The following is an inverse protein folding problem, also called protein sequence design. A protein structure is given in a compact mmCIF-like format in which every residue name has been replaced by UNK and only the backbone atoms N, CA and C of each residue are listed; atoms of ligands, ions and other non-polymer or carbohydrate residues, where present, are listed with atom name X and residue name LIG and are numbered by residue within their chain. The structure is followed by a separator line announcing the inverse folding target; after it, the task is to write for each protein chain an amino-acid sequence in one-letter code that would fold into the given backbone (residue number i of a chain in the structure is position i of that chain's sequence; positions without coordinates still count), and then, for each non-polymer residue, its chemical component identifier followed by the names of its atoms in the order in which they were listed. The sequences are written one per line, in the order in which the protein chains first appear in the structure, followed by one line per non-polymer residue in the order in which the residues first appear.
data_IF_876852602971
#
_entry.id   IF_876852602971
#
_cell.length_a   1.000
_cell.length_b   1.000
_cell.length_c   1.000
_cell.angle_alpha   90.00
_cell.angle_beta   90.00
_cell.angle_gamma   90.00
#
_symmetry.space_group_name_H-M   'P 1'
#
loop_
_entity.id
_entity.type
_entity.pdbx_description
1 polymer ?
#
# COMPACT_ATOMS: atom_id res chain seq x y z
N UNK A 1 15.40 -20.45 -13.02
CA UNK A 1 16.87 -19.93 -13.19
C UNK A 1 16.82 -18.49 -12.69
N UNK A 2 17.40 -17.89 -12.00
CA UNK A 2 17.30 -17.23 -10.76
C UNK A 2 18.27 -15.53 -11.82
N UNK A 3 17.51 -14.42 -12.30
CA UNK A 3 17.94 -13.33 -13.28
C UNK A 3 19.42 -12.71 -12.47
N UNK A 4 19.87 -12.29 -13.14
CA UNK A 4 21.60 -11.52 -12.17
C UNK A 4 21.14 -10.58 -10.82
N UNK A 5 19.63 -10.10 -10.92
CA UNK A 5 19.45 -8.93 -9.62
C UNK A 5 18.84 -9.91 -8.93
N UNK A 6 18.64 -11.02 -8.67
CA UNK A 6 18.25 -12.14 -7.69
C UNK A 6 16.46 -12.23 -7.46
N UNK A 7 15.90 -12.30 -8.64
CA UNK A 7 14.10 -11.32 -8.79
C UNK A 7 13.90 -13.54 -9.05
N UNK A 8 13.20 -13.62 -8.25
CA UNK A 8 13.20 -15.00 -8.76
C UNK A 8 12.40 -15.19 -10.10
N UNK A 9 12.73 -16.63 -11.05
CA UNK A 9 11.90 -16.83 -12.39
C UNK A 9 10.74 -17.06 -12.13
N UNK A 10 10.20 -15.76 -12.90
CA UNK A 10 8.44 -16.05 -12.34
C UNK A 10 8.34 -16.36 -14.34
N UNK A 11 8.22 -17.09 -14.64
CA UNK A 11 7.82 -18.12 -15.85
C UNK A 11 6.22 -18.64 -15.61
N UNK A 12 5.38 -17.66 -14.97
CA UNK A 12 4.19 -18.81 -15.02
C UNK A 12 3.46 -17.92 -14.31
N UNK A 13 3.36 -17.12 -14.90
CA UNK A 13 1.55 -16.17 -14.28
C UNK A 13 0.95 -15.79 -13.04
N UNK A 14 2.13 -16.04 -11.82
CA UNK A 14 1.78 -15.91 -10.76
C UNK A 14 3.07 -14.60 -9.84
N UNK A 15 1.90 -14.08 -9.75
CA UNK A 15 2.29 -12.14 -9.25
C UNK A 15 2.75 -12.70 -7.58
N UNK A 16 4.18 -12.45 -7.25
CA UNK A 16 4.83 -12.55 -6.18
C UNK A 16 4.01 -11.31 -4.95
N UNK A 17 3.39 -12.16 -4.16
CA UNK A 17 3.07 -11.64 -3.10
C UNK A 17 3.24 -12.08 -1.36
N UNK A 18 3.77 -10.69 -0.75
CA UNK A 18 4.05 -11.19 0.46
C UNK A 18 3.56 -10.82 1.72
N UNK A 19 3.57 -10.46 2.40
CA UNK A 19 2.99 -9.60 3.96
C UNK A 19 3.27 -8.64 4.54
N UNK A 20 2.64 -7.83 4.64
CA UNK A 20 3.42 -6.22 5.50
C UNK A 20 2.84 -6.52 6.46
N UNK A 21 3.91 -6.15 7.60
CA UNK A 21 3.21 -5.94 9.21
C UNK A 21 2.28 -4.31 9.67
N UNK A 22 2.00 -3.39 8.46
CA UNK A 22 1.13 -3.16 9.12
C UNK A 22 -0.63 -3.48 8.88
N UNK A 23 -0.33 -5.13 7.93
CA UNK A 23 -1.85 -5.66 7.52
C UNK A 23 -2.40 -6.01 8.89
N UNK A 24 -2.39 -6.29 10.14
CA UNK A 24 -2.78 -6.57 11.07
C UNK A 24 -2.09 -6.22 12.11
N UNK A 25 -1.70 -4.87 12.70
CA UNK A 25 -1.35 -4.38 13.75
C UNK A 25 -1.67 -5.02 15.39
N UNK A 26 -2.71 -5.28 15.21
CA UNK A 26 -2.90 -5.89 17.07
C UNK A 26 -2.68 -7.18 17.29
N UNK A 27 -2.35 -7.95 15.91
CA UNK A 27 -2.31 -9.52 16.48
C UNK A 27 -1.11 -9.20 16.10
N UNK A 28 0.03 -8.57 15.64
CA UNK A 28 0.96 -8.44 15.61
C UNK A 28 1.84 -7.72 16.68
N UNK A 29 0.91 -7.26 17.85
CA UNK A 29 1.50 -6.62 18.86
C UNK A 29 2.23 -5.10 18.11
N UNK A 30 1.25 -4.59 16.99
CA UNK A 30 2.36 -3.23 17.02
C UNK A 30 1.47 -2.33 17.58
N UNK A 31 -0.20 -2.11 17.43
CA UNK A 31 -0.44 -1.26 18.24
C UNK A 31 -0.44 -1.13 19.77
N UNK A 32 0.07 0.10 20.34
CA UNK A 32 -0.27 0.35 21.70
C UNK A 32 -1.45 0.07 22.60
N UNK A 33 -2.48 -0.48 21.88
CA UNK A 33 -3.59 -1.06 22.64
C UNK A 33 -3.78 -2.93 23.04
N UNK A 34 -2.68 -3.13 21.86
CA UNK A 34 -2.43 -4.28 21.86
C UNK A 34 -1.47 -5.00 23.35
N UNK A 35 -2.24 -5.79 23.72
CA UNK A 35 -1.61 -7.12 24.84
C UNK A 35 -0.68 -7.81 24.45
N UNK A 36 -0.47 -7.79 22.97
CA UNK A 36 0.56 -8.73 22.36
C UNK A 36 1.76 -8.68 22.63
N UNK A 37 2.55 -9.46 22.50
CA UNK A 37 4.28 -9.21 21.90
C UNK A 37 4.74 -8.56 20.84
N UNK A 38 4.88 -7.77 20.71
CA UNK A 38 5.38 -7.13 19.27
C UNK A 38 6.37 -8.03 18.63
N UNK A 39 5.75 -8.28 17.18
CA UNK A 39 6.53 -9.21 16.29
C UNK A 39 7.78 -9.04 15.66
N UNK A 40 8.75 -9.24 15.89
CA UNK A 40 10.11 -9.30 14.98
C UNK A 40 10.16 -9.54 13.95
N UNK A 41 11.13 -9.00 13.10
CA UNK A 41 11.10 -9.41 11.50
C UNK A 41 11.08 -11.03 10.95
N UNK A 42 11.60 -11.88 12.20
CA UNK A 42 11.71 -13.10 11.85
C UNK A 42 10.58 -13.58 12.00
N UNK A 43 9.92 -13.31 12.95
CA UNK A 43 7.96 -13.57 13.31
C UNK A 43 7.26 -13.56 12.43
N UNK A 44 7.70 -12.45 11.33
CA UNK A 44 7.18 -12.00 10.08
C UNK A 44 7.08 -12.77 8.81
N UNK A 45 8.37 -13.06 9.42
CA UNK A 45 9.28 -14.12 7.76
C UNK A 45 8.71 -15.24 8.46
N UNK A 46 8.52 -15.91 9.37
CA UNK A 46 7.96 -17.51 9.55
C UNK A 46 6.22 -17.21 9.08
N UNK A 47 5.59 -16.05 9.66
CA UNK A 47 4.13 -16.19 9.50
C UNK A 47 3.85 -15.80 7.76
N UNK A 48 4.74 -15.44 7.17
CA UNK A 48 4.57 -15.14 5.89
C UNK A 48 4.74 -16.59 5.13
N UNK A 49 5.84 -17.81 5.65
CA UNK A 49 6.05 -19.07 5.45
C UNK A 49 4.84 -19.93 5.93
N UNK A 50 4.46 -19.75 7.46
CA UNK A 50 3.08 -20.32 7.37
C UNK A 50 2.09 -20.26 6.49
N UNK A 51 1.95 -19.45 5.84
CA UNK A 51 1.08 -18.99 4.73
C UNK A 51 0.95 -19.03 3.37
N UNK A 52 2.32 -19.63 2.77
CA UNK A 52 2.81 -19.84 1.64
C UNK A 52 3.35 -18.48 0.57
N UNK A 53 3.35 -17.55 1.37
CA UNK A 53 3.58 -16.29 0.81
C UNK A 53 4.65 -16.08 0.14
N UNK A 54 4.98 -15.54 -0.57
CA UNK A 54 6.80 -15.27 -1.50
C UNK A 54 7.38 -13.99 -0.87
N UNK A 55 7.05 -13.12 -0.24
CA UNK A 55 7.76 -11.99 0.92
C UNK A 55 7.22 -11.52 1.74
N UNK A 56 7.97 -10.61 2.41
CA UNK A 56 7.97 -9.79 3.58
C UNK A 56 7.78 -7.93 3.08
N UNK A 57 7.25 -7.19 3.75
CA UNK A 57 7.41 -5.97 3.81
C UNK A 57 7.51 -5.37 5.16
N UNK A 58 8.92 -4.76 5.55
CA UNK A 58 9.04 -4.98 7.29
C UNK A 58 9.55 -3.23 7.25
N UNK A 59 9.19 -2.68 8.58
CA UNK A 59 9.37 -1.36 9.28
C UNK A 59 11.18 -1.34 8.89
N UNK A 60 11.83 -0.17 8.83
CA UNK A 60 13.18 -0.40 8.45
C UNK A 60 13.89 -0.32 10.08
N UNK A 61 12.74 -0.03 11.93
CA UNK A 61 12.90 0.01 12.46
C UNK A 61 13.04 -1.25 12.96
N UNK A 62 12.96 -2.42 12.68
CA UNK A 62 12.83 -4.01 13.33
C UNK A 62 13.99 -4.54 12.42
N UNK A 63 14.65 -4.09 11.38
CA UNK A 63 15.50 -4.20 11.01
C UNK A 63 17.00 -3.74 10.91
N UNK A 64 17.26 -2.96 11.65
CA UNK A 64 17.86 -1.77 12.32
C UNK A 64 19.54 -1.84 12.55
N UNK A 65 19.41 -3.22 13.57
CA UNK A 65 20.22 -4.14 14.58
C UNK A 65 21.04 -5.10 13.40
N UNK A 66 20.21 -5.81 12.65
CA UNK A 66 21.01 -6.84 11.81
C UNK A 66 20.02 -7.04 10.80
N UNK A 67 20.18 -6.22 9.48
CA UNK A 67 20.09 -6.55 8.16
C UNK A 67 20.59 -7.60 7.61
N UNK A 68 21.26 -7.66 7.83
CA UNK A 68 22.11 -8.72 6.57
C UNK A 68 21.89 -9.99 7.13
N UNK A 69 21.11 -10.79 8.15
CA UNK A 69 21.22 -12.13 8.87
C UNK A 69 18.99 -11.87 8.81
N UNK A 70 18.52 -11.08 8.73
CA UNK A 70 16.84 -11.40 7.90
C UNK A 70 17.03 -11.49 6.65
N UNK A 71 18.02 -10.33 5.99
CA UNK A 71 17.76 -10.42 4.73
C UNK A 71 18.61 -11.87 4.16
N UNK A 72 19.34 -12.67 5.04
CA UNK A 72 20.04 -13.82 4.33
C UNK A 72 19.02 -14.87 4.96
N UNK A 73 18.02 -14.74 5.92
CA UNK A 73 17.07 -15.31 6.40
C UNK A 73 16.07 -15.70 5.59
N UNK A 74 15.45 -14.63 4.55
CA UNK A 74 14.74 -14.34 3.50
C UNK A 74 15.27 -14.65 2.60
N UNK A 75 16.13 -14.83 2.20
CA UNK A 75 16.86 -15.52 1.04
C UNK A 75 16.70 -16.96 1.07
N UNK A 76 17.53 -17.37 2.19
CA UNK A 76 17.64 -18.87 2.21
C UNK A 76 16.07 -19.25 2.22
N UNK A 77 15.23 -18.62 2.21
CA UNK A 77 13.74 -19.10 1.94
C UNK A 77 12.78 -18.88 0.61
N UNK A 78 13.95 -18.47 0.16
CA UNK A 78 13.17 -17.85 -1.44
C UNK A 78 12.33 -16.52 -0.94
N UNK A 79 12.05 -15.32 -0.27
CA UNK A 79 11.31 -14.74 0.08
C UNK A 79 12.00 -13.10 -0.48
N UNK A 80 10.86 -12.50 -1.02
CA UNK A 80 11.45 -11.33 -1.80
C UNK A 80 11.45 -10.05 -0.14
N UNK A 81 12.10 -9.30 0.26
CA UNK A 81 11.98 -8.32 0.79
C UNK A 81 11.72 -6.68 0.68
N UNK A 82 10.63 -6.36 1.65
CA UNK A 82 10.42 -5.07 1.09
C UNK A 82 10.75 -3.96 2.22
N UNK A 83 11.57 -3.13 2.11
CA UNK A 83 11.51 -2.24 3.54
C UNK A 83 11.19 -1.03 3.49
N UNK A 84 10.14 -0.59 4.57
CA UNK A 84 8.62 0.90 5.03
C UNK A 84 9.47 1.12 5.37
N UNK A 85 8.98 2.46 5.30
CA UNK A 85 9.79 3.94 6.61
C UNK A 85 8.19 4.76 6.53
N UNK A 86 8.62 5.99 6.83
CA UNK A 86 7.49 7.25 6.92
C UNK A 86 8.21 8.55 7.03
N UNK A 87 7.62 9.38 6.10
CA UNK A 87 8.57 10.77 5.78
C UNK A 87 9.60 10.89 5.00
N UNK A 88 9.97 12.35 4.51
CA UNK A 88 10.70 12.73 3.43
C UNK A 88 11.90 13.09 3.57
N UNK A 89 12.41 13.32 4.89
CA UNK A 89 13.80 14.00 5.47
C UNK A 89 14.58 12.58 4.63
N UNK A 90 15.45 13.62 3.93
CA UNK A 90 16.88 13.10 3.40
C UNK A 90 17.78 11.96 3.80
N UNK A 91 18.33 12.66 5.06
CA UNK A 91 19.49 12.30 5.34
C UNK A 91 18.43 10.61 6.28
N UNK A 92 17.33 11.01 7.19
CA UNK A 92 16.96 9.81 7.37
C UNK A 92 16.53 9.12 6.45
N UNK A 93 16.40 9.18 5.45
CA UNK A 93 15.86 7.94 4.13
C UNK A 93 17.20 7.59 3.71
N UNK A 94 18.26 8.32 3.45
CA UNK A 94 19.55 8.02 3.41
C UNK A 94 20.10 6.34 4.36
N UNK A 95 19.92 6.66 5.53
CA UNK A 95 20.21 5.57 6.71
C UNK A 95 19.02 4.20 6.23
N UNK A 96 17.85 4.64 5.64
CA UNK A 96 17.01 3.65 5.52
C UNK A 96 17.48 2.86 4.49
N UNK A 97 18.10 3.44 3.14
CA UNK A 97 18.72 2.72 2.16
C UNK A 97 19.57 2.10 2.25
N UNK A 98 21.11 2.20 3.52
CA UNK A 98 21.82 1.52 3.81
C UNK A 98 21.40 0.12 4.38
N UNK A 99 20.19 0.40 5.15
CA UNK A 99 19.63 -1.07 5.52
C UNK A 99 19.11 -1.77 4.79
N UNK A 100 18.35 -1.45 3.45
CA UNK A 100 17.14 -2.03 2.84
C UNK A 100 18.32 -2.81 1.96
N UNK A 101 19.97 -1.92 1.74
CA UNK A 101 20.61 -2.43 0.35
C UNK A 101 20.96 -3.43 1.12
N UNK A 102 21.39 -3.52 2.63
CA UNK A 102 22.23 -4.56 3.42
C UNK A 102 21.13 -5.56 3.74
N UNK A 103 19.89 -5.58 3.97
CA UNK A 103 19.03 -6.65 4.12
C UNK A 103 18.83 -7.57 2.35
N UNK A 104 19.11 -6.63 1.54
CA UNK A 104 18.75 -7.16 -0.04
C UNK A 104 17.58 -6.89 -0.48
N UNK A 105 16.44 -5.70 0.39
CA UNK A 105 15.28 -4.94 -0.24
C UNK A 105 15.92 -3.91 -1.53
N UNK A 106 15.42 -4.52 -3.06
CA UNK A 106 15.65 -3.53 -3.82
C UNK A 106 14.22 -2.28 -3.38
N UNK A 107 13.50 -1.85 -2.66
CA UNK A 107 12.76 -1.03 -2.50
C UNK A 107 12.89 -0.72 -1.52
N UNK A 108 12.44 0.61 -1.22
CA UNK A 108 11.88 1.28 -0.02
C UNK A 108 11.01 2.33 -0.24
N UNK A 109 9.43 1.92 0.67
CA UNK A 109 8.30 2.80 0.46
C UNK A 109 8.50 3.82 1.69
N UNK A 110 8.00 4.65 1.37
CA UNK A 110 7.90 5.76 2.60
C UNK A 110 6.45 6.68 1.67
N UNK A 111 5.88 7.34 3.14
CA UNK A 111 4.65 8.13 3.32
C UNK A 111 5.32 9.58 3.26
N UNK A 112 4.29 10.49 2.45
CA UNK A 112 4.50 12.01 2.94
C UNK A 112 3.97 12.64 4.01
N UNK A 113 2.78 12.59 4.20
CA UNK A 113 1.89 12.96 5.42
C UNK A 113 1.19 13.79 4.76
N UNK A 114 1.26 14.58 5.79
CA UNK A 114 0.10 16.08 5.63
C UNK A 114 -1.80 15.74 5.82
N UNK A 115 -2.18 15.10 5.08
CA UNK A 115 -3.16 14.89 5.47
C UNK A 115 -3.87 13.91 6.09
N UNK A 116 -4.91 13.92 6.65
CA UNK A 116 -5.95 12.79 7.99
C UNK A 116 -6.22 11.97 6.75
N UNK A 117 -6.97 10.88 7.54
CA UNK A 117 -7.21 9.82 7.39
C UNK A 117 -8.68 10.15 6.48
N UNK A 118 -8.60 9.63 5.08
CA UNK A 118 -9.88 9.48 4.82
C UNK A 118 -9.64 11.26 3.42
N UNK A 119 -8.64 11.61 3.05
CA UNK A 119 -8.25 12.44 2.39
C UNK A 119 -7.99 13.76 2.98
N UNK A 120 -8.23 14.04 4.06
CA UNK A 120 -8.70 15.03 4.76
C UNK A 120 -7.73 16.23 4.70
N UNK A 121 -7.48 17.43 4.02
CA UNK A 121 -6.23 18.15 4.08
C UNK A 121 -6.56 19.89 4.85
N UNK A 122 -7.71 19.48 5.21
CA UNK A 122 -8.33 21.25 5.91
C UNK A 122 -7.09 21.87 7.13
N UNK A 123 -6.47 20.68 7.41
CA UNK A 123 -5.39 21.29 8.63
C UNK A 123 -4.25 21.85 8.05
N UNK A 124 -3.99 21.65 6.44
CA UNK A 124 -3.18 21.93 5.34
C UNK A 124 -3.84 23.32 4.55
N UNK A 125 -4.75 23.78 4.89
CA UNK A 125 -5.49 25.24 4.39
C UNK A 125 -4.43 26.20 3.79
N UNK A 126 -4.40 26.26 2.59
CA UNK A 126 -3.33 27.04 1.97
C UNK A 126 -1.77 27.21 2.30
N UNK A 127 -1.57 25.83 2.93
CA UNK A 127 -0.05 25.35 3.00
C UNK A 127 0.32 23.91 1.90
N UNK A 128 -0.51 23.53 1.65
CA UNK A 128 -0.63 22.39 0.89
C UNK A 128 0.51 22.47 -0.17
N UNK A 129 0.14 23.76 -1.07
CA UNK A 129 1.35 23.56 -2.45
C UNK A 129 2.50 23.82 -1.88
N UNK A 130 3.44 25.25 -1.07
CA UNK A 130 4.42 24.88 -0.43
C UNK A 130 4.61 24.01 0.31
N UNK A 131 4.09 23.39 0.90
CA UNK A 131 4.64 21.46 1.43
C UNK A 131 4.74 20.89 0.11
N UNK A 132 4.04 20.56 -0.71
CA UNK A 132 4.35 19.53 -1.89
C UNK A 132 5.74 20.24 -2.30
N UNK A 133 6.27 21.35 -2.52
CA UNK A 133 7.19 21.54 -3.22
C UNK A 133 8.92 21.37 -2.33
N UNK A 134 8.43 21.35 -1.22
CA UNK A 134 9.39 20.71 -0.08
C UNK A 134 9.68 19.48 -0.18
N UNK A 135 8.33 18.48 -0.08
CA UNK A 135 7.99 17.53 -0.05
C UNK A 135 9.05 16.90 -1.66
N UNK A 136 8.97 17.56 -2.41
CA UNK A 136 9.43 17.67 -4.10
C UNK A 136 11.13 17.11 -4.31
N UNK A 137 11.53 18.80 -3.63
CA UNK A 137 12.47 19.07 -2.98
C UNK A 137 12.77 17.89 -1.95
N UNK A 138 12.92 17.59 -1.67
CA UNK A 138 13.28 16.76 -0.50
C UNK A 138 13.58 14.77 -1.26
N UNK A 139 12.55 14.62 -1.77
CA UNK A 139 12.43 13.45 -2.26
C UNK A 139 13.29 12.82 -3.45
N UNK A 140 13.55 14.29 -3.87
CA UNK A 140 14.68 14.88 -5.66
C UNK A 140 16.19 14.36 -4.89
N UNK A 141 16.29 14.98 -3.34
CA UNK A 141 17.42 15.15 -2.61
C UNK A 141 18.14 13.23 -2.30
N UNK A 142 16.91 12.86 -1.55
CA UNK A 142 16.44 11.55 -1.23
C UNK A 142 17.02 10.10 -2.75
N UNK A 143 16.33 10.52 -3.61
CA UNK A 143 16.19 9.63 -4.34
C UNK A 143 17.65 9.40 -5.35
N UNK A 144 18.64 10.30 -4.94
CA UNK A 144 20.16 10.71 -5.35
C UNK A 144 20.85 10.05 -4.12
N UNK A 145 20.24 9.05 -3.19
CA UNK A 145 21.17 8.48 -2.36
C UNK A 145 20.55 7.36 -2.23
N UNK A 146 19.34 6.79 -3.05
CA UNK A 146 18.50 5.78 -3.02
C UNK A 146 19.47 4.76 -4.66
N UNK A 147 19.74 5.95 -5.65
CA UNK A 147 20.68 5.65 -6.43
C UNK A 147 22.02 4.79 -6.14
N UNK A 148 22.67 6.24 -5.26
CA UNK A 148 23.93 5.30 -4.86
C UNK A 148 23.95 4.36 -3.62
N UNK A 149 23.35 4.02 -2.92
CA UNK A 149 22.71 2.42 -2.66
C UNK A 149 22.61 1.58 -3.62
N UNK A 150 21.62 1.48 -4.33
CA UNK A 150 21.46 1.07 -5.66
C UNK A 150 20.02 0.38 -4.95
N UNK A 151 19.19 0.87 -4.79
CA UNK A 151 17.88 0.86 -4.27
C UNK A 151 16.64 1.52 -4.98
N UNK A 152 15.37 1.40 -4.65
CA UNK A 152 14.49 2.32 -5.08
C UNK A 152 13.55 3.19 -4.44
N UNK A 153 13.37 4.26 -4.40
CA UNK A 153 12.25 4.97 -3.69
C UNK A 153 11.03 5.15 -3.82
N UNK A 154 10.09 4.47 -3.71
CA UNK A 154 8.87 4.23 -3.97
C UNK A 154 7.83 5.10 -2.62
N UNK A 155 6.83 5.88 -3.24
CA UNK A 155 6.25 6.82 -2.60
C UNK A 155 4.68 6.31 -2.25
N UNK A 156 4.34 5.82 -1.29
CA UNK A 156 2.78 5.22 -1.30
C UNK A 156 1.82 6.26 -1.31
N UNK A 157 0.41 6.14 -2.08
CA UNK A 157 -0.30 6.73 -1.93
C UNK A 157 -1.08 6.72 -0.77
N UNK A 158 -0.58 7.22 -0.11
CA UNK A 158 -1.32 6.95 1.67
C UNK A 158 -2.98 7.81 1.64
N UNK A 159 -3.64 7.50 0.94
CA UNK A 159 -4.72 9.05 0.78
C UNK A 159 -4.27 10.32 1.04
N UNK A 160 -3.05 10.69 1.05
CA UNK A 160 -2.69 12.55 1.13
C UNK A 160 -2.40 13.01 -0.55
N UNK A 161 -1.82 12.05 -1.30
CA UNK A 161 -1.43 12.59 -2.54
C UNK A 161 -2.28 11.79 -3.93
N UNK A 162 -2.87 12.68 -4.32
CA UNK A 162 -3.86 12.97 -5.45
C UNK A 162 -2.49 12.03 -6.37
N UNK A 163 -3.55 11.39 -7.59
CA UNK A 163 -2.46 10.60 -8.51
C UNK A 163 -1.50 11.98 -9.36
N UNK A 164 -2.28 12.90 -9.54
CA UNK A 164 -1.78 14.12 -10.58
C UNK A 164 -0.73 14.63 -9.68
N UNK A 165 -0.48 14.88 -8.20
CA UNK A 165 0.79 14.90 -7.52
C UNK A 165 1.90 14.05 -7.49
N UNK A 166 1.11 12.54 -7.34
CA UNK A 166 2.45 11.42 -7.53
C UNK A 166 3.00 11.47 -8.82
N UNK A 167 2.38 11.82 -10.23
CA UNK A 167 2.52 11.88 -11.27
C UNK A 167 3.56 12.46 -11.58
N UNK A 168 3.30 14.16 -11.43
CA UNK A 168 4.34 15.43 -11.12
C UNK A 168 5.80 14.87 -10.14
N UNK A 169 5.30 14.15 -8.82
CA UNK A 169 7.17 14.10 -8.44
C UNK A 169 7.56 13.21 -9.25
N UNK A 170 7.17 11.94 -10.44
CA UNK A 170 7.51 10.91 -10.51
C UNK A 170 7.72 11.86 -12.05
N UNK A 171 7.31 12.88 -12.79
CA UNK A 171 8.34 13.80 -13.56
C UNK A 171 8.91 14.77 -13.22
N UNK A 172 8.66 15.25 -12.34
CA UNK A 172 9.92 16.33 -11.54
C UNK A 172 11.39 15.55 -11.49
N UNK A 173 11.35 14.17 -10.59
CA UNK A 173 12.33 13.58 -10.35
C UNK A 173 13.17 12.90 -11.32
N UNK A 174 12.16 12.62 -12.48
CA UNK A 174 12.91 11.58 -13.54
C UNK A 174 14.23 10.77 -13.00
N UNK A 175 14.10 10.16 -12.52
CA UNK A 175 14.35 8.70 -12.08
C UNK A 175 14.24 7.47 -12.13
N UNK A 176 14.74 6.14 -12.69
CA UNK A 176 14.69 5.01 -12.63
C UNK A 176 14.22 4.39 -10.99
N UNK A 177 15.07 5.36 -10.27
CA UNK A 177 15.15 5.33 -8.52
C UNK A 177 14.15 5.87 -7.74
N UNK A 178 12.97 6.22 -8.82
CA UNK A 178 11.78 6.74 -8.12
C UNK A 178 10.75 6.48 -8.34
N UNK A 179 9.52 6.22 -7.62
CA UNK A 179 8.17 5.61 -8.06
C UNK A 179 7.12 5.71 -7.07
N UNK A 180 6.12 4.80 -7.12
CA UNK A 180 5.01 4.87 -6.39
C UNK A 180 5.19 3.46 -5.93
N UNK A 181 4.95 2.96 -4.47
CA UNK A 181 4.05 2.36 -4.15
C UNK A 181 2.54 2.42 -4.60
N UNK A 182 1.88 1.62 -4.70
CA UNK A 182 0.28 1.74 -4.79
C UNK A 182 -0.29 1.09 -4.51
N UNK A 183 -0.77 1.34 -3.08
CA UNK A 183 -2.27 1.39 -2.19
C UNK A 183 -3.22 0.82 -3.17
N UNK A 184 -3.73 -0.26 -3.30
CA UNK A 184 -5.07 -0.37 -4.06
C UNK A 184 -6.09 0.18 -3.40
N UNK A 185 -6.77 0.25 -2.16
CA UNK A 185 -7.78 1.19 -1.46
C UNK A 185 -8.10 2.55 -1.64
N UNK A 186 -6.46 2.85 -1.55
CA UNK A 186 -6.02 3.96 -1.36
C UNK A 186 -6.44 5.58 -2.45
N UNK A 187 -6.94 5.40 -3.36
CA UNK A 187 -7.27 5.87 -4.66
C UNK A 187 -8.66 6.61 -4.15
N UNK A 188 -9.44 5.94 -3.48
CA UNK A 188 -10.79 6.24 -3.00
C UNK A 188 -10.82 7.54 -1.74
N UNK A 189 -9.86 7.10 -1.41
CA UNK A 189 -9.10 8.21 0.05
C UNK A 189 -9.18 9.93 -0.78
N UNK A 190 -8.81 9.92 -1.86
CA UNK A 190 -8.62 10.94 -2.74
C UNK A 190 -9.81 11.42 -3.82
N UNK A 191 -10.60 10.73 -3.35
CA UNK A 191 -12.08 10.82 -4.26
C UNK A 191 -11.60 10.37 -5.77
N UNK A 192 -10.96 8.98 -6.18
CA UNK A 192 -10.47 9.22 -7.14
C UNK A 192 -11.04 7.44 -7.77
N UNK A 193 -11.46 7.38 -9.03
CA UNK A 193 -12.45 5.92 -9.40
C UNK A 193 -10.75 4.87 -9.18
N UNK A 194 -10.92 3.70 -8.77
CA UNK A 194 -9.90 2.73 -8.89
C UNK A 194 -9.25 2.55 -10.26
N UNK A 195 -9.91 2.00 -11.31
CA UNK A 195 -9.52 1.43 -12.52
C UNK A 195 -8.99 2.61 -13.33
N UNK A 196 -9.56 3.87 -13.24
CA UNK A 196 -8.81 5.02 -13.82
C UNK A 196 -7.26 5.56 -13.13
N UNK A 197 -7.39 5.26 -11.71
CA UNK A 197 -6.28 5.96 -11.21
C UNK A 197 -5.19 4.72 -11.48
N UNK A 198 -5.34 3.27 -11.53
CA UNK A 198 -3.80 2.41 -11.61
C UNK A 198 -4.31 2.77 -13.08
N UNK A 199 -4.66 2.47 -13.61
CA UNK A 199 -3.74 2.73 -14.85
C UNK A 199 -2.86 4.30 -15.58
N UNK A 200 -3.58 5.33 -14.69
CA UNK A 200 -2.47 6.24 -14.51
C UNK A 200 -1.11 5.82 -14.29
N UNK A 201 -1.67 5.73 -12.72
CA UNK A 201 -0.13 5.78 -12.40
C UNK A 201 0.73 4.09 -12.70
N UNK A 202 0.09 3.30 -13.12
CA UNK A 202 0.89 1.59 -13.44
C UNK A 202 2.47 1.85 -13.62
N UNK A 203 2.44 2.67 -15.03
CA UNK A 203 4.06 2.80 -15.07
C UNK A 203 5.31 3.53 -14.73
N UNK A 204 4.81 3.50 -13.40
CA UNK A 204 5.46 4.19 -12.36
C UNK A 204 5.58 3.59 -11.16
N UNK A 205 4.41 2.70 -10.80
CA UNK A 205 4.86 1.61 -9.89
C UNK A 205 6.23 0.45 -9.81
N UNK A 206 6.46 0.78 -8.39
CA UNK A 206 7.08 -0.30 -7.96
C UNK A 206 7.38 -1.12 -6.85
N UNK A 207 6.24 -0.80 -5.94
CA UNK A 207 5.62 -1.83 -5.28
C UNK A 207 3.94 -1.89 -5.27
N UNK A 208 3.34 -3.15 -4.35
CA UNK A 208 2.05 -2.74 -4.33
C UNK A 208 1.78 -3.35 -2.63
N UNK A 209 0.66 -2.60 -2.29
CA UNK A 209 -0.16 -2.40 -1.37
C UNK A 209 -1.33 -3.23 -1.84
N UNK A 210 -1.77 -4.56 -1.52
CA UNK A 210 -3.11 -5.33 -1.70
C UNK A 210 -3.62 -5.15 0.04
N UNK A 211 -5.28 -3.78 -0.38
CA UNK A 211 -5.90 -3.10 0.55
C UNK A 211 -7.33 -3.65 -0.53
N UNK A 212 -8.29 -4.00 0.36
CA UNK A 212 -9.76 -3.75 0.28
C UNK A 212 -10.47 -2.93 0.95
N UNK A 213 -11.89 -2.22 0.24
CA UNK A 213 -12.88 -1.40 1.21
C UNK A 213 -13.64 -1.97 0.67
N UNK A 214 -14.97 -1.96 1.66
CA UNK A 214 -16.37 -1.61 1.78
C UNK A 214 -16.81 -0.15 1.58
N UNK A 215 -17.11 0.33 0.84
CA UNK A 215 -17.99 1.40 1.00
C UNK A 215 -19.73 1.85 1.41
N UNK A 216 -19.72 2.86 2.52
CA UNK A 216 -21.09 2.77 2.43
C UNK A 216 -21.18 4.12 2.43
N UNK A 217 -22.17 5.06 1.91
CA UNK A 217 -22.77 6.06 1.39
C UNK A 217 -23.26 6.78 3.21
N UNK A 218 -22.69 8.24 3.06
CA UNK A 218 -22.70 9.39 3.95
C UNK A 218 -23.55 10.48 3.03
N UNK A 219 -23.98 11.41 3.97
CA UNK A 219 -24.27 12.78 3.59
C UNK A 219 -23.09 13.77 2.71
N UNK A 220 -21.99 13.61 3.44
CA UNK A 220 -20.56 14.30 3.38
C UNK A 220 -20.25 13.57 1.97
N UNK A 221 -20.41 12.30 1.69
CA UNK A 221 -19.74 11.53 0.76
C UNK A 221 -19.82 9.98 1.08
N UNK A 222 -18.79 9.41 1.29
CA UNK A 222 -18.90 8.15 1.84
C UNK A 222 -17.94 7.26 2.86
N UNK A 223 -17.85 6.54 3.30
CA UNK A 223 -17.19 5.68 4.26
C UNK A 223 -16.31 4.54 3.84
N UNK A 224 -15.38 4.38 4.08
CA UNK A 224 -14.73 2.95 3.60
C UNK A 224 -14.29 2.37 4.73
N UNK A 225 -14.40 1.11 4.99
CA UNK A 225 -14.45 0.29 6.09
C UNK A 225 -13.33 -1.24 5.13
N UNK A 226 -12.42 -1.39 6.16
CA UNK A 226 -11.37 -2.16 5.97
C UNK A 226 -12.12 -3.71 5.69
N UNK A 227 -11.55 -4.58 4.85
CA UNK A 227 -12.42 -5.92 4.89
C UNK A 227 -11.34 -6.64 3.89
N UNK A 228 -11.24 -8.51 4.08
CA UNK A 228 -10.25 -8.80 3.34
C UNK A 228 -11.04 -8.58 2.06
N UNK A 229 -9.20 -8.95 1.34
CA UNK A 229 -9.26 -8.96 -0.37
C UNK A 229 -10.31 -9.98 -0.79
N UNK A 230 -10.93 -9.40 -2.24
CA UNK A 230 -12.16 -9.75 -2.52
C UNK A 230 -13.39 -9.86 -1.82
N UNK A 231 -13.31 -8.69 -1.27
CA UNK A 231 -14.91 -8.96 -0.36
C UNK A 231 -15.60 -7.31 -0.24
N UNK A 232 -14.13 -6.36 -0.84
CA UNK A 232 -14.81 -4.83 -1.01
C UNK A 232 -14.64 -4.90 -2.12
N UNK A 233 -14.66 -3.65 -2.91
CA UNK A 233 -14.99 -2.87 -4.00
C UNK A 233 -13.50 -3.22 -5.23
N UNK A 234 -12.52 -3.53 -5.10
CA UNK A 234 -11.42 -3.57 -5.88
C UNK A 234 -11.62 -4.41 -6.45
N UNK A 235 -11.16 -4.20 -7.98
CA UNK A 235 -11.39 -5.39 -8.87
C UNK A 235 -9.96 -5.85 -9.35
N UNK A 236 -9.47 -6.90 -8.25
CA UNK A 236 -7.98 -6.96 -8.47
C UNK A 236 -7.63 -7.68 -9.86
N UNK A 237 -8.89 -8.77 -10.28
CA UNK A 237 -7.83 -9.34 -11.76
C UNK A 237 -7.60 -8.25 -12.96
N UNK A 238 -8.69 -6.96 -13.02
CA UNK A 238 -8.84 -5.66 -13.77
C UNK A 238 -7.42 -5.18 -13.38
N UNK A 239 -7.14 -4.80 -11.83
CA UNK A 239 -5.53 -4.36 -11.53
C UNK A 239 -4.52 -5.19 -11.93
N UNK A 240 -4.40 -6.40 -11.60
CA UNK A 240 -3.41 -7.38 -12.16
C UNK A 240 -3.20 -7.38 -13.59
N UNK A 241 -4.20 -7.44 -14.55
CA UNK A 241 -4.00 -6.88 -15.91
C UNK A 241 -2.99 -5.80 -16.38
N UNK A 242 -3.64 -4.81 -15.42
CA UNK A 242 -2.88 -3.37 -15.44
C UNK A 242 -1.56 -3.71 -15.61
N UNK A 243 -1.14 -4.04 -13.91
CA UNK A 243 0.00 -4.34 -13.55
C UNK A 243 0.86 -5.02 -14.61
N UNK A 244 0.84 -6.25 -14.79
CA UNK A 244 1.18 -7.24 -15.98
C UNK A 244 1.25 -6.54 -16.82
N UNK A 245 0.64 -5.72 -18.02
CA UNK A 245 1.10 -4.95 -19.14
C UNK A 245 1.94 -4.17 -18.44
N UNK A 246 2.24 -2.95 -17.54
CA UNK A 246 3.06 -2.18 -17.26
C UNK A 246 4.33 -2.44 -16.45
N UNK A 247 4.30 -3.12 -15.49
CA UNK A 247 5.48 -4.03 -14.45
C UNK A 247 5.42 -5.01 -14.23
N UNK A 248 5.46 -5.79 -14.95
CA UNK A 248 5.40 -7.34 -14.72
C UNK A 248 6.51 -7.65 -13.44
N UNK A 249 5.68 -8.38 -12.72
CA UNK A 249 6.42 -9.23 -11.42
C UNK A 249 6.93 -8.25 -10.69
N UNK A 250 5.80 -7.37 -10.46
CA UNK A 250 6.03 -6.29 -9.44
C UNK A 250 5.97 -6.62 -7.90
N UNK A 251 6.48 -6.80 -7.23
CA UNK A 251 6.06 -6.93 -5.58
C UNK A 251 4.92 -6.64 -5.07
N UNK A 252 4.13 -7.53 -4.07
CA UNK A 252 2.50 -6.96 -3.60
C UNK A 252 3.15 -7.56 -2.16
N UNK A 253 2.10 -7.07 -1.32
CA UNK A 253 2.13 -6.97 0.12
C UNK A 253 0.63 -7.26 0.65
N UNK A 254 0.56 -7.98 1.10
CA UNK A 254 -0.98 -7.89 1.84
C UNK A 254 -1.05 -6.67 3.14
N UNK A 255 -1.78 -6.04 2.79
CA UNK A 255 -2.10 -4.88 3.90
C UNK A 255 -3.04 -4.38 4.12
N UNK A 256 -3.87 -4.89 4.70
CA UNK A 256 -5.30 -4.57 5.25
C UNK A 256 -5.34 -3.25 6.20
N UNK A 257 -4.16 -2.32 6.84
CA UNK A 257 -4.55 -1.48 7.02
C UNK A 257 -4.87 -0.93 8.49
N UNK A 258 -5.16 0.05 9.00
CA UNK A 258 -5.89 0.32 10.36
C UNK A 258 -7.55 0.62 9.93
N UNK A 259 -7.92 0.20 11.72
CA UNK A 259 -9.57 -0.28 11.65
C UNK A 259 -10.13 0.25 11.74
N UNK A 260 -9.67 2.22 11.62
CA UNK A 260 -10.79 3.32 11.96
C UNK A 260 -11.15 3.65 9.87
N UNK A 261 -12.60 3.22 10.12
CA UNK A 261 -13.32 3.77 8.76
C UNK A 261 -12.75 5.11 8.22
N UNK A 262 -12.43 5.03 6.91
CA UNK A 262 -12.17 6.45 6.28
C UNK A 262 -13.08 7.37 6.28
N UNK A 263 -13.86 8.43 5.98
CA UNK A 263 -14.80 9.21 5.86
C UNK A 263 -14.10 9.48 4.92
N UNK A 264 -14.46 10.08 3.89
CA UNK A 264 -14.16 10.70 2.66
C UNK A 264 -15.24 11.76 2.29
N UNK A 265 -14.84 13.51 2.33
CA UNK A 265 -16.24 13.93 2.10
C UNK A 265 -15.89 14.60 0.75
N UNK A 266 -16.34 14.29 0.12
CA UNK A 266 -16.29 14.59 -1.76
C UNK A 266 -17.68 15.23 -1.59
N UNK A 267 -18.38 15.18 -1.16
CA UNK A 267 -19.59 16.14 -0.85
C UNK A 267 -19.55 17.85 -0.35
N UNK A 268 -18.58 17.75 -0.02
CA UNK A 268 -18.38 18.71 1.19
C UNK A 268 -17.20 19.83 0.55
N UNK A 269 -17.76 20.99 0.57
CA UNK A 269 -17.39 22.29 0.07
C UNK A 269 -15.42 22.47 0.45
N UNK A 270 -15.54 22.23 1.91
CA UNK A 270 -14.62 22.17 2.30
C UNK A 270 -12.99 21.05 1.96
N UNK A 271 -13.53 20.11 1.33
CA UNK A 271 -12.52 18.91 0.72
C UNK A 271 -12.27 19.15 -0.03
N UNK A 272 -12.40 20.22 -1.20
CA UNK A 272 -11.45 20.81 -2.12
C UNK A 272 -10.26 21.56 -2.83
N UNK A 273 -10.06 22.45 -1.67
CA UNK A 273 -9.48 23.61 -1.66
C UNK A 273 -8.05 23.17 -1.99
N UNK A 274 -7.54 22.21 -1.48
CA UNK A 274 -6.20 21.66 -1.20
C UNK A 274 -5.72 20.54 -2.38
N UNK A 275 -6.46 20.17 -3.19
CA UNK A 275 -6.93 19.17 -4.10
C UNK A 275 -6.44 19.69 -5.39
N UNK A 276 -5.58 19.00 -6.57
CA UNK A 276 -5.82 19.44 -7.85
C UNK A 276 -7.00 19.38 -8.43
N UNK A 277 -7.30 20.46 -9.54
CA UNK A 277 -8.54 20.71 -9.82
C UNK A 277 -9.02 19.70 -10.63
N UNK A 278 -10.47 19.24 -10.36
CA UNK A 278 -11.04 17.97 -10.88
C UNK A 278 -11.76 18.25 -12.14
N UNK A 279 -11.83 17.81 -13.41
CA UNK A 279 -13.18 17.83 -13.86
C UNK A 279 -14.53 17.03 -13.84
N UNK A 280 -15.17 17.34 -14.00
CA UNK A 280 -17.19 16.93 -13.62
C UNK A 280 -16.96 15.52 -14.35
N UNK A 281 -16.26 15.06 -15.13
CA UNK A 281 -15.87 13.55 -15.90
C UNK A 281 -15.73 13.09 -14.18
N UNK A 282 -14.55 13.34 -14.24
CA UNK A 282 -13.41 12.78 -12.83
C UNK A 282 -14.45 11.83 -11.75
N UNK A 283 -14.97 13.47 -11.33
CA UNK A 283 -15.38 13.43 -10.27
C UNK A 283 -16.90 12.33 -10.43
N UNK A 284 -17.94 12.62 -11.52
CA UNK A 284 -19.03 11.62 -11.98
C UNK A 284 -18.10 10.45 -12.04
N UNK A 285 -17.36 10.17 -12.82
CA UNK A 285 -16.54 8.66 -12.43
C UNK A 285 -16.76 7.78 -10.84
N UNK A 286 -16.13 8.61 -10.27
CA UNK A 286 -16.30 8.40 -8.75
C UNK A 286 -17.17 8.15 -7.89
N UNK A 287 -18.51 9.40 -8.29
CA UNK A 287 -19.54 9.15 -7.71
C UNK A 287 -19.97 7.81 -8.19
N UNK A 288 -20.42 7.42 -9.34
CA UNK A 288 -21.14 6.28 -10.29
C UNK A 288 -20.66 5.15 -9.43
N UNK A 289 -18.88 5.19 -9.31
CA UNK A 289 -18.51 3.74 -8.47
C UNK A 289 -18.76 3.85 -6.91
N UNK A 290 -18.81 4.63 -6.08
CA UNK A 290 -19.63 4.77 -5.28
C UNK A 290 -21.12 4.56 -4.83
N UNK A 291 -22.30 4.88 -5.82
CA UNK A 291 -23.03 4.64 -5.79
C UNK A 291 -23.67 3.03 -6.69
N UNK A 292 -22.73 2.63 -7.36
CA UNK A 292 -22.86 1.36 -7.69
C UNK A 292 -22.43 -0.01 -6.66
N UNK A 293 -21.35 0.63 -5.67
CA UNK A 293 -20.65 -0.35 -4.87
C UNK A 293 -20.58 -0.05 -3.75
N UNK A 294 -21.75 0.92 -3.30
CA UNK A 294 -21.80 1.54 -1.93
C UNK A 294 -22.74 0.87 -1.40
N UNK A 295 -22.83 0.33 0.17
CA UNK A 295 -23.83 0.28 0.94
C UNK A 295 -24.62 1.32 1.22
N UNK A 296 -26.33 1.54 1.62
CA UNK A 296 -26.90 2.55 1.97
C UNK A 296 -27.54 2.05 3.32
N UNK A 297 -26.94 0.93 3.66
CA UNK A 297 -27.78 0.45 4.79
C UNK A 297 -26.79 -0.92 5.61
N UNK A 298 -27.17 -1.17 6.62
CA UNK A 298 -26.11 -2.05 7.46
C UNK A 298 -24.86 -0.99 8.40
N UNK A 299 -24.37 -2.15 9.40
CA UNK A 299 -23.73 -1.49 10.43
C UNK A 299 -22.19 -1.53 9.80
N UNK A 300 -21.20 0.02 9.04
CA UNK A 300 -20.40 0.07 8.62
C UNK A 300 -18.97 0.11 10.00
N UNK A 301 -19.59 -0.32 11.15
CA UNK A 301 -18.21 -0.29 12.19
C UNK A 301 -17.67 -1.66 12.08
N UNK A 302 -16.62 -1.98 12.31
CA UNK A 302 -15.30 -2.56 12.93
C UNK A 302 -15.78 -3.09 14.39
N UNK A 303 -15.29 -4.44 14.55
CA UNK A 303 -14.91 -4.39 16.01
C UNK A 303 -13.98 -3.05 17.01
N UNK A 304 -13.18 -2.64 16.35
CA UNK A 304 -12.50 -1.83 17.05
C UNK A 304 -13.51 0.17 16.67
N UNK A 305 -14.40 0.17 15.97
CA UNK A 305 -14.89 0.89 15.92
C UNK A 305 -16.33 0.95 16.70
N UNK A 306 -16.35 -0.33 17.45
CA UNK A 306 -17.56 -0.65 18.34
C UNK A 306 -16.78 -0.56 19.63
N UNK A 307 -15.97 -0.18 20.30
CA UNK A 307 -14.92 -0.07 20.97
C UNK A 307 -15.15 -1.73 21.79
N UNK A 308 -14.84 -2.80 20.97
CA UNK A 308 -14.99 -4.10 21.10
C UNK A 308 -13.58 -4.31 21.91
N UNK A 309 -13.66 -5.73 23.29
CA UNK A 309 -12.02 -5.87 23.71
C UNK A 309 -11.23 -6.24 22.77
N UNK A 310 -9.99 -6.30 23.33
CA UNK A 310 -8.64 -6.15 22.09
C UNK A 310 -8.83 -7.54 21.52
N UNK A 311 -9.54 -8.71 22.27
CA UNK A 311 -9.78 -10.01 21.47
C UNK A 311 -10.69 -10.17 20.85
N UNK A 312 -11.30 -9.28 20.71
CA UNK A 312 -12.36 -9.40 19.34
C UNK A 312 -11.51 -8.92 18.11
N UNK A 313 -11.00 -7.69 18.15
CA UNK A 313 -10.15 -7.05 17.16
C UNK A 313 -9.05 -8.20 16.49
N UNK A 314 -8.38 -8.63 17.05
CA UNK A 314 -7.40 -9.89 16.94
C UNK A 314 -8.29 -10.80 16.40
N UNK A 315 -9.27 -11.48 17.00
CA UNK A 315 -10.13 -12.28 15.98
C UNK A 315 -10.21 -11.50 14.94
N UNK A 316 -10.99 -10.82 14.71
CA UNK A 316 -11.45 -9.68 13.31
C UNK A 316 -10.23 -9.63 12.38
N UNK A 317 -9.11 -9.22 12.71
CA UNK A 317 -7.95 -9.13 12.07
C UNK A 317 -7.23 -10.63 11.80
N UNK A 318 -7.28 -11.71 12.57
CA UNK A 318 -6.63 -13.00 12.09
C UNK A 318 -7.80 -13.50 11.01
N UNK A 319 -9.44 -13.89 11.02
CA UNK A 319 -10.45 -13.93 10.27
C UNK A 319 -10.07 -13.08 8.83
N UNK A 320 -9.86 -11.65 8.64
CA UNK A 320 -9.72 -10.68 7.76
C UNK A 320 -8.52 -11.90 6.46
N UNK A 321 -6.84 -11.67 7.74
CA UNK A 321 -5.92 -11.75 7.04
C UNK A 321 -6.61 -13.60 6.27
N UNK A 322 -6.20 -14.23 7.00
CA UNK A 322 -6.88 -15.81 6.64
C UNK A 322 -7.58 -15.82 5.44
N UNK A 323 -8.87 -15.14 5.26
CA UNK A 323 -9.67 -15.36 4.25
C UNK A 323 -8.98 -14.24 3.25
N UNK A 324 -8.41 -13.40 2.95
CA UNK A 324 -7.16 -12.84 1.86
C UNK A 324 -6.21 -13.55 1.72
N UNK A 325 -5.32 -14.23 1.85
CA UNK A 325 -4.55 -14.97 1.90
C UNK A 325 -5.35 -16.23 0.91
N UNK A 326 -6.38 -16.42 1.29
CA UNK A 326 -7.21 -17.73 0.67
C UNK A 326 -7.67 -17.32 -0.56
N UNK A 327 -8.28 -15.82 -1.00
CA UNK A 327 -8.41 -15.14 -2.05
C UNK A 327 -7.46 -14.99 -3.10
N UNK A 328 -6.18 -14.39 -2.49
CA UNK A 328 -4.84 -14.42 -3.12
C UNK A 328 -4.31 -15.52 -4.33
N UNK A 329 -4.14 -16.59 -2.72
CA UNK A 329 -4.56 -17.97 -3.69
C UNK A 329 -5.17 -18.48 -4.92
N UNK A 330 -6.27 -18.23 -4.33
CA UNK A 330 -7.32 -18.31 -5.46
C UNK A 330 -7.18 -17.66 -6.92
N UNK A 331 -6.74 -16.77 -6.86
CA UNK A 331 -7.01 -15.80 -7.93
C UNK A 331 -5.01 -15.90 -8.78
N UNK A 332 -4.35 -16.51 -7.38
CA UNK A 332 -3.46 -16.78 -8.29
C UNK A 332 -3.46 -18.18 -9.55
N UNK A 333 -3.87 -19.29 -8.65
CA UNK A 333 -4.49 -20.44 -9.52
C UNK A 333 -5.05 -20.13 -10.41
N UNK A 334 -6.05 -19.06 -10.41
CA UNK A 334 -6.80 -19.17 -11.68
C UNK A 334 -5.73 -18.38 -13.16
N UNK A 335 -5.20 -17.75 -12.77
CA UNK A 335 -4.13 -17.20 -13.96
C UNK A 335 -3.22 -18.36 -13.71
N UNK A 336 -2.87 -18.71 -13.75
CA UNK A 336 -2.05 -20.52 -13.79
C UNK A 336 -3.03 -21.01 -14.81
N UNK A 337 -4.01 -21.55 -14.69
CA UNK A 337 -4.65 -22.01 -15.56
C UNK A 337 -5.37 -21.38 -16.62
N UNK A 338 -5.00 -19.79 -16.44
CA UNK A 338 -5.23 -19.64 -17.91
C UNK A 338 -4.43 -19.38 -18.61
N UNK A 339 -3.06 -18.85 -17.92
CA UNK A 339 -1.63 -19.01 -18.83
C UNK A 339 -1.05 -20.42 -19.77
N UNK A 340 -1.48 -21.48 -19.01
CA UNK A 340 -1.25 -22.92 -19.48
C UNK A 340 -2.08 -23.24 -20.75
N UNK A 341 -3.87 -22.73 -20.38
CA UNK A 341 -4.30 -22.74 -22.04
C UNK A 341 -4.15 -22.09 -22.94
N UNK A 342 -3.14 -20.61 -22.77
CA UNK A 342 -3.18 -20.39 -24.05
C UNK A 342 -1.91 -21.01 -25.09
#
# INVERSE_FOLDING_TARGET
MVTPNGTPDITGGTCPVGLSMYGTPYSMGLSPASDRPAFTAYDLIDQALGYGLAGIEVPAALIKDDPESIGARAREQKLFVTVDTGGVDPEALSHVFDLAARAGSPTVRTVVGGAKIGGDRRAMAGRWQPFLAEVAANLATATKAAEQAGVTLAVENHQDLASEELLMLCETIDSPHFGITLDTGNPLGTGEEPIDYFRRVAPHVKNVHLKDYRIWSSSEGYRLARCSLGQGVIDFPALLAILDAAVPGVSMAIELGAHEARHVRVLSDDFWPEYPARTPAQLAATIRFVQAEGRSTGDWRTPFERAEPVESIVAYEQRELIASVAYVDALNRSRTAQAEAR
#
